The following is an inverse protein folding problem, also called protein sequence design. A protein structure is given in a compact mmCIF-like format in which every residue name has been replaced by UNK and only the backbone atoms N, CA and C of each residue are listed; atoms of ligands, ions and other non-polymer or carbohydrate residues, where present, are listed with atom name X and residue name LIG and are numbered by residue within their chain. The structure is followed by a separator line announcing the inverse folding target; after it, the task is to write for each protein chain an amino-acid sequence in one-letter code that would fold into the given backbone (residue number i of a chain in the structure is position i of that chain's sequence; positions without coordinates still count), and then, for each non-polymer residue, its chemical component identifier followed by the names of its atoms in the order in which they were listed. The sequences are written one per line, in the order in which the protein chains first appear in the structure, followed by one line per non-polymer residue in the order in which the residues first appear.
data_IF_917415139669
#
_entry.id   IF_917415139669
#
_cell.length_a   1.000
_cell.length_b   1.000
_cell.length_c   1.000
_cell.angle_alpha   90.00
_cell.angle_beta   90.00
_cell.angle_gamma   90.00
#
_symmetry.space_group_name_H-M   'P 1'
#
loop_
_entity.id
_entity.type
_entity.pdbx_description
1 polymer ?
#
# COMPACT_ATOMS: atom_id res chain seq x y z
N UNK A 1 14.45 30.88 14.50
CA UNK A 1 13.92 29.93 14.88
C UNK A 1 14.72 29.19 14.10
N UNK A 2 14.84 27.72 14.21
CA UNK A 2 15.23 26.64 14.08
C UNK A 2 14.34 26.04 13.49
N UNK A 3 14.28 24.85 12.08
CA UNK A 3 13.57 24.50 11.35
C UNK A 3 13.35 23.22 12.21
N UNK A 4 12.16 22.90 12.30
CA UNK A 4 11.62 21.37 12.58
C UNK A 4 11.80 20.14 12.30
N UNK A 5 12.65 19.53 12.47
CA UNK A 5 12.80 18.19 11.89
C UNK A 5 11.80 16.96 12.67
N UNK A 6 10.91 16.45 11.41
CA UNK A 6 9.48 15.50 12.31
C UNK A 6 10.10 13.87 11.63
N UNK A 7 10.03 13.54 12.87
CA UNK A 7 10.22 12.14 11.83
C UNK A 7 8.71 11.19 11.66
N UNK A 8 8.83 10.89 10.64
CA UNK A 8 8.16 10.40 10.24
C UNK A 8 8.01 8.90 9.40
N UNK A 9 7.06 8.14 9.49
CA UNK A 9 7.17 6.86 8.81
C UNK A 9 6.69 6.96 7.55
N UNK A 10 7.76 5.79 6.86
CA UNK A 10 7.31 5.84 5.71
C UNK A 10 6.91 4.10 4.79
N UNK A 11 5.67 4.50 4.84
CA UNK A 11 5.49 2.78 4.18
C UNK A 11 5.75 2.85 2.96
N UNK A 12 6.19 1.56 2.58
CA UNK A 12 6.55 1.59 1.13
C UNK A 12 5.67 -0.18 0.74
N UNK A 13 4.78 0.14 -0.45
CA UNK A 13 4.44 -1.58 -0.65
C UNK A 13 4.88 -1.57 -1.96
N UNK A 14 4.62 -2.93 -2.59
CA UNK A 14 4.71 -2.88 -3.63
C UNK A 14 3.82 -4.84 -4.26
N UNK A 15 3.29 -4.52 -5.03
CA UNK A 15 3.01 -6.29 -5.39
C UNK A 15 3.50 -7.48 -5.29
N UNK A 16 3.60 -8.52 -4.94
CA UNK A 16 4.03 -9.85 -4.52
C UNK A 16 3.81 -10.35 -6.48
N UNK A 17 5.44 -10.85 -6.87
CA UNK A 17 5.52 -11.19 -7.91
C UNK A 17 4.16 -10.32 -9.30
N UNK A 18 4.38 -9.06 -9.03
CA UNK A 18 3.64 -8.28 -10.20
C UNK A 18 3.72 -8.74 -11.67
N UNK A 19 5.46 -9.20 -12.32
CA UNK A 19 5.63 -9.18 -13.70
C UNK A 19 4.90 -10.78 -13.89
N UNK A 20 4.56 -11.62 -12.66
CA UNK A 20 4.35 -12.84 -13.32
C UNK A 20 2.65 -12.58 -13.33
N UNK A 21 2.25 -11.88 -12.51
CA UNK A 21 0.78 -11.48 -12.79
C UNK A 21 0.32 -10.74 -14.08
N UNK A 22 0.98 -9.77 -14.45
CA UNK A 22 0.25 -8.99 -15.70
C UNK A 22 0.98 -10.02 -16.92
N UNK A 23 2.09 -10.41 -16.93
CA UNK A 23 2.13 -11.43 -17.61
C UNK A 23 1.02 -12.28 -18.25
N UNK A 24 0.48 -12.46 -17.25
CA UNK A 24 -0.77 -13.45 -17.42
C UNK A 24 -2.12 -12.96 -18.02
N UNK A 25 -2.32 -11.59 -17.51
CA UNK A 25 -3.37 -10.74 -18.16
C UNK A 25 -2.83 -9.52 -17.38
N UNK A 26 -2.39 -8.69 -18.13
CA UNK A 26 -2.04 -7.20 -17.63
C UNK A 26 -3.30 -6.76 -17.70
N UNK A 27 -4.15 -6.63 -18.39
CA UNK A 27 -5.47 -5.49 -18.50
C UNK A 27 -6.61 -5.80 -17.08
N UNK A 28 -6.63 -7.04 -17.07
CA UNK A 28 -7.22 -7.76 -15.69
C UNK A 28 -6.62 -7.27 -14.58
N UNK A 29 -4.85 -7.65 -14.51
CA UNK A 29 -4.38 -7.40 -13.01
C UNK A 29 -4.58 -5.72 -12.77
N UNK A 30 -4.52 -4.89 -13.80
CA UNK A 30 -3.65 -3.73 -13.64
C UNK A 30 -5.85 -2.91 -13.18
N UNK A 31 -6.83 -3.50 -13.73
CA UNK A 31 -7.80 -3.12 -13.66
C UNK A 31 -8.25 -3.40 -11.98
N UNK A 32 -7.72 -4.52 -11.58
CA UNK A 32 -8.02 -5.20 -10.39
C UNK A 32 -7.13 -4.75 -9.26
N UNK A 33 -6.15 -3.96 -9.94
CA UNK A 33 -5.65 -3.45 -8.87
C UNK A 33 -5.91 -1.50 -8.38
N UNK A 34 -6.50 -1.12 -9.03
CA UNK A 34 -7.12 0.20 -9.87
C UNK A 34 -8.18 -0.11 -8.77
N UNK A 35 -8.92 -1.23 -8.67
CA UNK A 35 -10.23 -1.41 -7.67
C UNK A 35 -9.89 -1.53 -6.59
N UNK A 36 -8.91 -2.27 -5.89
CA UNK A 36 -8.06 -2.53 -4.82
C UNK A 36 -7.32 -1.32 -3.84
N UNK A 37 -6.99 -0.46 -4.91
CA UNK A 37 -6.78 1.29 -4.60
C UNK A 37 -7.84 1.93 -4.35
N UNK A 38 -8.80 1.90 -4.96
CA UNK A 38 -10.29 2.75 -4.60
C UNK A 38 -10.62 2.27 -3.47
N UNK A 39 -11.16 0.99 -3.43
CA UNK A 39 -11.79 0.48 -2.77
C UNK A 39 -11.51 0.14 -1.06
N UNK A 40 -10.20 0.08 -1.06
CA UNK A 40 -9.52 -0.54 0.02
C UNK A 40 -8.43 0.07 0.93
N UNK A 41 -7.09 0.11 -0.23
CA UNK A 41 -5.88 0.78 0.05
C UNK A 41 -6.04 2.74 0.35
N UNK A 42 -6.80 3.48 -0.79
CA UNK A 42 -6.79 4.47 -0.78
C UNK A 42 -7.35 5.19 0.57
N UNK A 43 -8.81 4.80 0.80
CA UNK A 43 -9.41 4.93 2.32
C UNK A 43 -8.98 4.48 3.18
N UNK A 44 -8.30 3.89 3.47
CA UNK A 44 -7.53 3.16 4.82
C UNK A 44 -6.67 4.01 4.64
N UNK A 45 -5.50 4.71 4.34
CA UNK A 45 -4.71 5.49 4.01
C UNK A 45 -5.08 6.63 4.74
N UNK A 46 -6.42 7.30 4.24
CA UNK A 46 -6.74 8.45 4.60
C UNK A 46 -7.32 8.17 6.22
N UNK A 47 -8.00 7.44 6.71
CA UNK A 47 -8.46 7.36 7.77
C UNK A 47 -7.19 6.93 8.93
N UNK A 48 -6.25 6.96 8.29
CA UNK A 48 -4.66 6.25 9.54
C UNK A 48 -4.40 7.91 8.88
N UNK A 49 -4.39 8.64 8.49
CA UNK A 49 -3.87 10.34 8.39
C UNK A 49 -2.41 9.82 7.41
N UNK A 50 -2.30 9.09 6.56
CA UNK A 50 -1.74 8.98 5.38
C UNK A 50 -1.46 9.72 3.73
N UNK A 51 -0.40 9.66 3.27
CA UNK A 51 -0.65 10.73 2.45
C UNK A 51 0.66 10.23 1.20
N UNK A 52 -0.39 9.78 0.30
CA UNK A 52 0.44 9.27 -0.66
C UNK A 52 1.76 10.43 -1.26
N UNK A 53 2.66 9.88 -1.06
CA UNK A 53 3.80 10.74 -1.57
C UNK A 53 4.47 10.47 -3.20
N UNK A 54 4.68 8.77 -3.84
CA UNK A 54 4.37 8.38 -4.82
C UNK A 54 3.63 7.37 -5.06
N UNK A 55 3.37 7.32 -6.64
CA UNK A 55 2.75 5.47 -6.75
C UNK A 55 3.16 5.54 -8.24
N UNK A 56 3.83 4.31 -8.25
CA UNK A 56 4.34 3.83 -9.68
C UNK A 56 3.28 2.98 -10.11
N UNK A 57 3.68 1.83 -11.11
CA UNK A 57 2.57 0.93 -11.50
C UNK A 57 1.96 0.34 -10.95
N UNK A 58 2.83 -0.49 -9.86
CA UNK A 58 2.86 -1.45 -8.66
C UNK A 58 2.94 -0.94 -7.23
N UNK A 59 4.13 0.07 -7.30
CA UNK A 59 4.38 -0.06 -5.84
C UNK A 59 3.38 1.38 -4.99
N UNK A 60 3.74 1.65 -4.53
CA UNK A 60 3.11 2.97 -3.55
C UNK A 60 4.64 3.48 -2.35
N UNK A 61 4.17 4.86 -2.31
CA UNK A 61 5.65 5.10 -1.05
C UNK A 61 4.22 6.70 -0.19
N UNK A 62 4.03 5.97 1.00
CA UNK A 62 3.10 6.79 2.24
C UNK A 62 3.97 7.61 2.89
N UNK A 63 3.67 8.40 3.17
CA UNK A 63 4.00 9.28 4.42
C UNK A 63 3.01 9.17 5.74
N UNK A 64 3.35 8.59 6.77
CA UNK A 64 2.41 8.46 8.33
C UNK A 64 3.36 9.54 8.99
N UNK A 65 2.50 10.28 9.68
CA UNK A 65 2.60 11.18 11.37
C UNK A 65 3.45 10.29 12.68
N UNK A 66 3.21 9.18 12.62
CA UNK A 66 3.75 7.88 13.14
C UNK A 66 4.04 6.53 12.82
N UNK A 67 4.46 5.79 13.27
CA UNK A 67 4.74 4.16 13.10
C UNK A 67 3.45 4.20 13.22
N UNK A 68 2.80 4.13 14.49
CA UNK A 68 1.70 3.48 15.09
C UNK A 68 0.35 3.63 13.96
N UNK A 69 0.47 4.75 13.21
CA UNK A 69 -0.83 4.78 11.93
C UNK A 69 -0.66 4.11 11.17
N UNK A 70 1.01 3.72 10.52
CA UNK A 70 1.60 3.02 9.62
C UNK A 70 1.22 2.06 9.97
N UNK A 71 1.65 1.26 10.65
CA UNK A 71 1.12 -0.12 11.41
C UNK A 71 0.15 -0.94 11.04
N UNK A 72 -0.62 0.32 11.85
CA UNK A 72 -2.41 0.27 11.34
C UNK A 72 -2.90 0.33 10.14
N UNK A 73 -2.69 1.28 9.92
CA UNK A 73 -3.04 1.23 8.01
C UNK A 73 -2.41 -0.22 7.37
N UNK A 74 -1.14 -0.64 7.40
CA UNK A 74 -0.86 -1.89 7.11
C UNK A 74 -1.12 -2.96 7.54
N UNK A 75 -1.86 -3.24 8.58
CA UNK A 75 -2.53 -4.58 8.98
C UNK A 75 -4.19 -4.59 9.02
N UNK A 76 -5.01 -3.32 8.28
CA UNK A 76 -5.88 -3.03 8.12
C UNK A 76 -6.39 -3.65 6.08
N UNK A 77 -5.19 -2.74 5.89
CA UNK A 77 -4.62 -3.27 4.09
C UNK A 77 -4.90 -4.49 4.38
N UNK A 78 -4.03 -5.38 4.72
CA UNK A 78 -3.68 -6.80 5.02
C UNK A 78 -4.56 -7.19 5.12
N UNK A 79 -5.15 -7.43 6.11
CA UNK A 79 -6.68 -7.71 6.85
C UNK A 79 -7.89 -7.99 5.27
N UNK A 80 -8.26 -6.65 4.94
CA UNK A 80 -9.07 -6.23 3.89
C UNK A 80 -8.99 -7.31 2.47
N UNK A 81 -6.90 -7.21 2.08
CA UNK A 81 -6.88 -8.28 0.83
C UNK A 81 -7.30 -9.72 1.23
N UNK A 82 -7.31 -9.90 2.61
CA UNK A 82 -7.13 -11.70 2.53
C UNK A 82 -9.02 -11.70 2.33
N UNK A 83 -9.48 -10.78 2.34
CA UNK A 83 -11.27 -10.84 2.23
C UNK A 83 -11.34 -11.05 0.74
N UNK A 84 -10.36 -9.93 0.02
CA UNK A 84 -10.68 -9.67 -1.36
C UNK A 84 -10.41 -10.86 -2.01
N UNK A 85 -9.31 -11.66 -1.76
CA UNK A 85 -8.30 -12.77 -2.00
C UNK A 85 -9.40 -14.00 -2.28
N UNK A 86 -10.16 -13.90 -1.45
CA UNK A 86 -11.02 -15.12 -1.02
C UNK A 86 -11.71 -15.85 -1.80
N UNK A 87 -11.82 -17.12 -1.98
CA UNK A 87 -12.15 -18.27 -3.46
C UNK A 87 -11.46 -17.36 -4.82
N UNK A 88 -10.41 -16.31 -4.90
CA UNK A 88 -9.13 -17.07 -6.18
C UNK A 88 -8.72 -17.70 -6.35
N UNK A 89 -7.99 -18.31 -7.09
CA UNK A 89 -6.90 -18.91 -7.60
C UNK A 89 -5.90 -18.33 -7.47
N UNK A 90 -4.34 -18.96 -6.76
CA UNK A 90 -3.38 -18.21 -6.63
C UNK A 90 -3.17 -17.05 -7.64
N UNK A 91 -3.22 -17.67 -9.05
CA UNK A 91 -2.39 -17.10 -9.64
C UNK A 91 -3.58 -15.09 -10.49
N UNK A 92 -4.72 -15.51 -9.63
CA UNK A 92 -5.36 -13.93 -9.25
C UNK A 92 -5.23 -13.37 -8.19
N UNK A 93 -4.55 -13.98 -6.85
CA UNK A 93 -4.73 -12.96 -6.18
C UNK A 93 -3.60 -11.95 -5.79
N UNK A 94 -4.06 -10.87 -5.57
CA UNK A 94 -2.71 -9.68 -5.43
C UNK A 94 -2.62 -9.47 -3.98
N UNK A 95 -1.17 -10.13 -3.72
CA UNK A 95 -0.91 -9.75 -2.71
C UNK A 95 0.22 -8.87 -2.70
N UNK A 96 0.45 -7.63 -1.29
CA UNK A 96 1.22 -6.98 -1.48
C UNK A 96 2.24 -7.02 -0.38
N UNK A 97 3.72 -6.77 -0.66
CA UNK A 97 4.72 -6.75 0.70
C UNK A 97 4.58 -5.14 0.74
N UNK A 98 4.74 -4.63 2.36
CA UNK A 98 5.04 -3.72 3.32
C UNK A 98 5.95 -3.68 4.08
N UNK A 99 6.44 -2.84 4.06
CA UNK A 99 8.00 -2.09 4.81
C UNK A 99 7.59 -0.59 5.44
N UNK A 100 8.14 -0.56 6.69
CA UNK A 100 8.18 0.82 7.73
C UNK A 100 9.14 1.21 7.58
N UNK A 101 9.57 2.25 7.57
CA UNK A 101 10.91 2.99 7.71
C UNK A 101 10.61 3.87 8.86
N UNK A 102 11.42 4.48 9.30
CA UNK A 102 10.92 5.80 10.20
C UNK A 102 12.12 6.84 9.84
N UNK A 103 12.13 7.93 9.25
CA UNK A 103 13.09 8.97 9.44
C UNK A 103 12.48 10.63 9.23
N UNK A 104 13.76 11.02 9.32
CA UNK A 104 13.21 12.70 9.02
C UNK A 104 12.90 13.12 8.21
N UNK A 105 11.93 13.68 8.61
CA UNK A 105 11.34 14.39 7.01
C UNK A 105 11.23 16.26 8.08
N UNK A 106 12.32 16.95 7.05
CA UNK A 106 12.46 18.44 7.26
C UNK A 106 11.63 19.22 6.41
#
# INVERSE_FOLDING_TARGET
MSETRKLAAILVADVVGYSRLAGADEDRILARLRALRSDLIDPTIVVHHGRIVKRTGDGSLIEFRSVVDAVRCAIEVQTGLIERNAGLPAERRIEFRVGIHLGDVV
#
